data_IF_889038164611
#
_entry.id   IF_889038164611
#
_cell.length_a   1.000
_cell.length_b   1.000
_cell.length_c   1.000
_cell.angle_alpha   90.00
_cell.angle_beta   90.00
_cell.angle_gamma   90.00
#
_symmetry.space_group_name_H-M   'P 1'
#
loop_
_entity.id
_entity.type
_entity.pdbx_description
1 polymer ?
#
# COMPACT_ATOMS: atom_id res chain seq x y z
N UNK A 1 -24.72 14.88 0.36
CA UNK A 1 -23.90 16.37 0.97
C UNK A 1 -23.37 15.27 2.52
N UNK A 2 -21.89 14.81 2.71
CA UNK A 2 -21.80 14.47 4.29
C UNK A 2 -21.52 15.58 5.33
N UNK A 3 -22.70 15.88 6.06
CA UNK A 3 -22.85 16.59 7.05
C UNK A 3 -21.79 16.53 7.98
N UNK A 4 -21.11 17.72 8.57
CA UNK A 4 -19.88 18.44 9.09
C UNK A 4 -19.55 17.37 10.38
N UNK A 5 -19.51 15.96 10.21
CA UNK A 5 -18.32 15.22 10.41
C UNK A 5 -17.25 14.86 9.59
N UNK A 6 -16.61 15.26 9.55
CA UNK A 6 -15.64 15.31 8.28
C UNK A 6 -14.77 14.31 8.32
N UNK A 7 -14.85 13.13 7.91
CA UNK A 7 -14.44 11.76 8.02
C UNK A 7 -12.83 12.52 7.52
N UNK A 8 -11.66 11.83 8.07
CA UNK A 8 -10.79 12.06 7.24
C UNK A 8 -10.50 10.99 6.46
N UNK A 9 -10.07 11.10 5.07
CA UNK A 9 -9.99 9.66 4.30
C UNK A 9 -8.13 9.90 4.43
N UNK A 10 -7.93 8.44 4.50
CA UNK A 10 -6.27 7.79 4.44
C UNK A 10 -5.82 7.00 3.68
N UNK A 11 -5.32 7.33 2.71
CA UNK A 11 -4.74 6.14 1.75
C UNK A 11 -3.19 5.00 2.08
N UNK A 12 -4.12 3.89 2.65
CA UNK A 12 -3.07 3.01 3.16
C UNK A 12 -2.28 2.59 2.27
N UNK A 13 -2.40 2.55 0.98
CA UNK A 13 -1.23 2.14 0.46
C UNK A 13 -1.01 3.11 -1.50
N UNK A 14 -0.02 3.16 -1.22
CA UNK A 14 0.78 4.51 -2.46
C UNK A 14 2.19 4.20 -2.82
N UNK A 15 2.13 4.55 -4.10
CA UNK A 15 4.08 4.87 -4.45
C UNK A 15 4.34 6.08 -4.65
N UNK A 16 5.73 6.15 -4.90
CA UNK A 16 6.27 7.24 -5.17
C UNK A 16 7.46 7.07 -4.94
N UNK A 17 7.92 7.83 -6.39
CA UNK A 17 9.55 7.84 -7.03
C UNK A 17 9.63 8.74 -8.05
N UNK A 18 11.25 8.96 -7.42
CA UNK A 18 12.08 10.38 -8.57
C UNK A 18 12.09 9.75 -10.16
N UNK A 19 12.95 8.31 -10.25
CA UNK A 19 13.34 7.56 -11.58
C UNK A 19 13.15 5.99 -11.41
N UNK A 20 12.64 5.52 -12.17
CA UNK A 20 12.76 3.83 -12.15
C UNK A 20 13.64 3.51 -13.06
N UNK A 21 14.75 3.67 -12.58
CA UNK A 21 15.99 3.41 -13.24
C UNK A 21 17.02 2.74 -12.56
N UNK A 22 16.20 1.14 -12.31
CA UNK A 22 17.43 -0.30 -11.35
C UNK A 22 17.16 -1.15 -11.93
N UNK A 23 18.07 -1.98 -11.22
CA UNK A 23 17.99 -3.51 -11.71
C UNK A 23 18.24 -4.36 -10.28
N UNK A 24 17.27 -5.17 -10.29
CA UNK A 24 16.67 -5.85 -9.12
C UNK A 24 16.47 -7.05 -9.96
N UNK A 25 18.06 -8.12 -9.19
CA UNK A 25 17.36 -9.90 -9.66
C UNK A 25 17.84 -9.80 -10.68
N UNK A 26 18.86 -9.08 -11.83
CA UNK A 26 18.53 -8.83 -12.83
C UNK A 26 18.04 -8.94 -14.13
N UNK A 27 16.43 -8.18 -13.73
CA UNK A 27 15.17 -7.93 -13.98
C UNK A 27 15.50 -6.38 -14.30
N UNK A 28 15.54 -5.64 -15.49
CA UNK A 28 15.95 -4.12 -15.66
C UNK A 28 14.11 -3.73 -15.67
N UNK A 29 14.52 -2.33 -14.25
CA UNK A 29 13.35 -1.58 -14.59
C UNK A 29 13.87 -0.31 -14.91
N UNK A 30 12.93 0.28 -16.36
CA UNK A 30 13.52 1.43 -16.67
C UNK A 30 12.70 2.05 -17.20
N UNK A 31 12.44 3.72 -16.76
CA UNK A 31 11.92 4.30 -17.95
C UNK A 31 11.78 4.14 -19.28
N UNK A 32 11.26 4.11 -20.12
CA UNK A 32 11.37 3.98 -21.71
C UNK A 32 11.16 5.02 -22.72
N UNK A 33 12.70 4.85 -23.18
CA UNK A 33 12.96 5.93 -24.26
C UNK A 33 11.95 6.49 -24.80
N UNK A 34 11.72 7.78 -24.86
CA UNK A 34 10.87 8.53 -25.99
C UNK A 34 8.75 8.38 -25.35
N UNK A 35 8.81 7.66 -24.75
CA UNK A 35 7.45 8.01 -23.51
C UNK A 35 7.66 7.40 -22.57
N UNK A 36 8.18 8.58 -21.24
CA UNK A 36 8.52 8.14 -20.05
C UNK A 36 7.47 7.99 -18.93
N UNK A 37 5.78 7.94 -19.82
CA UNK A 37 4.74 7.21 -18.88
C UNK A 37 5.01 5.44 -18.58
N UNK A 38 5.54 4.87 -19.56
CA UNK A 38 5.69 3.66 -19.79
C UNK A 38 7.82 3.11 -19.21
N UNK A 39 7.76 1.89 -18.33
CA UNK A 39 8.56 1.69 -18.03
C UNK A 39 8.98 -0.22 -18.64
N UNK A 40 10.28 -0.61 -19.12
CA UNK A 40 10.13 -1.95 -18.98
C UNK A 40 10.47 -2.67 -17.22
N UNK A 41 9.79 -3.80 -17.70
CA UNK A 41 9.53 -4.58 -16.39
C UNK A 41 9.32 -6.28 -17.01
N UNK A 42 10.51 -6.89 -16.50
CA UNK A 42 11.10 -7.84 -17.14
C UNK A 42 10.66 -8.46 -18.73
N UNK A 43 11.61 -7.62 -18.97
CA UNK A 43 11.79 -7.51 -20.45
C UNK A 43 10.44 -6.90 -21.26
N UNK A 44 9.46 -6.55 -20.62
CA UNK A 44 8.16 -6.28 -20.91
C UNK A 44 8.33 -4.43 -21.17
N UNK A 45 7.60 -3.59 -21.94
CA UNK A 45 7.27 -2.29 -22.08
C UNK A 45 5.97 -2.43 -21.55
N UNK A 46 5.66 -1.56 -20.58
CA UNK A 46 4.51 -1.31 -19.79
C UNK A 46 4.00 -0.23 -19.11
N UNK A 47 2.66 0.21 -19.24
CA UNK A 47 2.07 1.42 -18.99
C UNK A 47 2.29 1.43 -17.86
N UNK A 48 2.99 2.14 -16.94
CA UNK A 48 3.14 2.66 -15.59
C UNK A 48 2.67 3.48 -14.79
N UNK A 49 2.49 4.55 -15.32
CA UNK A 49 2.26 6.20 -15.38
C UNK A 49 0.96 6.62 -16.25
N UNK A 50 0.03 7.34 -15.87
CA UNK A 50 -1.14 7.83 -16.91
C UNK A 50 -0.10 8.82 -18.09
N UNK A 51 -0.68 8.55 -19.29
CA UNK A 51 0.04 8.98 -20.06
C UNK A 51 0.38 10.86 -19.86
N UNK A 52 -0.26 11.27 -19.28
CA UNK A 52 0.15 12.61 -19.15
C UNK A 52 1.29 12.96 -18.06
N UNK A 53 1.86 12.00 -17.41
CA UNK A 53 2.92 11.73 -16.32
C UNK A 53 4.42 11.87 -17.23
N UNK A 54 4.85 12.34 -18.21
CA UNK A 54 5.82 11.79 -19.22
C UNK A 54 6.71 11.68 -18.79
N UNK A 55 7.23 12.47 -17.54
CA UNK A 55 8.95 12.22 -16.97
C UNK A 55 9.14 10.99 -16.42
N UNK A 56 8.37 10.04 -16.25
CA UNK A 56 8.73 9.07 -15.77
C UNK A 56 8.65 9.32 -14.27
N UNK A 57 8.41 10.26 -13.37
CA UNK A 57 8.70 10.84 -12.39
C UNK A 57 7.04 10.24 -11.85
N UNK A 58 7.15 9.86 -10.61
CA UNK A 58 5.78 9.79 -9.69
C UNK A 58 5.91 10.33 -8.59
N UNK A 59 6.10 11.55 -8.10
CA UNK A 59 6.68 12.81 -7.04
C UNK A 59 5.64 12.93 -6.10
N UNK A 60 5.95 13.64 -5.24
CA UNK A 60 5.18 13.66 -3.90
C UNK A 60 4.73 15.01 -4.48
N UNK A 61 4.76 16.26 -4.68
CA UNK A 61 3.98 17.30 -5.31
C UNK A 61 2.88 17.26 -6.01
N UNK A 62 3.05 16.09 -7.05
CA UNK A 62 1.71 15.35 -7.85
C UNK A 62 0.93 14.73 -7.35
N UNK A 63 1.37 14.01 -6.00
CA UNK A 63 -0.03 13.04 -5.44
C UNK A 63 -0.64 14.30 -4.58
N UNK A 64 0.41 14.76 -3.84
CA UNK A 64 -0.28 15.74 -3.08
C UNK A 64 -1.23 16.53 -4.04
N UNK A 65 -0.75 17.40 -5.03
CA UNK A 65 -2.02 17.57 -5.87
C UNK A 65 -3.23 16.78 -5.61
N UNK A 66 -2.90 15.35 -6.27
CA UNK A 66 -3.91 14.47 -6.54
C UNK A 66 -5.03 14.50 -5.18
N UNK A 67 -4.06 14.04 -4.17
CA UNK A 67 -4.99 14.18 -3.12
C UNK A 67 -5.41 15.37 -2.72
N UNK A 68 -4.74 16.64 -2.51
CA UNK A 68 -5.84 18.02 -2.33
C UNK A 68 -6.66 18.16 -3.22
N UNK A 69 -6.76 17.43 -4.26
CA UNK A 69 -8.09 17.58 -5.26
C UNK A 69 -9.09 16.51 -4.83
N UNK A 70 -8.76 15.23 -4.58
CA UNK A 70 -9.60 14.15 -4.06
C UNK A 70 -10.13 14.35 -2.31
N UNK A 71 -9.72 15.43 -1.77
CA UNK A 71 -9.87 15.26 -0.46
C UNK A 71 -9.44 14.11 0.24
N UNK A 72 -8.45 13.27 0.08
CA UNK A 72 -7.14 12.89 1.05
C UNK A 72 -6.56 13.00 1.77
N UNK A 73 -6.88 13.49 2.76
CA UNK A 73 -6.01 13.80 4.36
C UNK A 73 -4.42 13.12 4.55
N UNK A 74 -4.32 11.63 4.19
CA UNK A 74 -2.84 11.92 4.40
C UNK A 74 -2.64 10.16 3.59
N UNK A 75 -1.44 10.04 3.29
CA UNK A 75 -1.20 8.66 2.86
C UNK A 75 -0.34 7.83 3.61
N UNK A 76 -0.05 6.81 3.17
CA UNK A 76 1.16 5.72 3.32
C UNK A 76 1.47 4.84 2.01
N UNK A 77 3.00 5.71 1.94
CA UNK A 77 4.02 5.28 0.85
C UNK A 77 4.78 3.72 1.06
N UNK A 78 4.04 3.02 0.22
CA UNK A 78 4.82 2.08 0.52
C UNK A 78 6.31 1.71 -0.83
N UNK A 79 7.15 0.46 -0.81
CA UNK A 79 7.95 0.53 -2.15
C UNK A 79 7.46 -0.87 -2.67
N UNK A 80 7.84 -1.19 -4.28
CA UNK A 80 7.99 -2.37 -4.62
C UNK A 80 9.72 -2.11 -4.84
N UNK A 81 10.01 -3.43 -5.60
CA UNK A 81 11.44 -3.56 -6.18
C UNK A 81 10.97 -2.75 -7.75
N UNK A 82 9.62 -2.87 -8.77
CA UNK A 82 9.83 -2.02 -9.64
C UNK A 82 9.53 -0.39 -9.53
N UNK A 83 9.70 -0.04 -8.10
CA UNK A 83 10.13 1.02 -7.99
C UNK A 83 11.32 1.88 -7.75
N UNK A 84 12.18 0.76 -7.58
CA UNK A 84 13.54 0.99 -7.19
C UNK A 84 13.53 1.57 -5.79
N UNK A 85 14.57 0.81 -4.51
CA UNK A 85 14.77 1.51 -3.59
C UNK A 85 14.73 2.89 -3.18
N UNK A 86 13.92 3.73 -3.02
CA UNK A 86 13.31 5.56 -2.61
C UNK A 86 13.94 5.43 -1.80
N UNK A 87 14.29 4.84 -0.20
CA UNK A 87 14.30 5.51 1.32
C UNK A 87 15.24 6.62 1.15
N UNK A 88 16.13 7.57 0.26
CA UNK A 88 16.37 8.58 0.70
C UNK A 88 15.60 9.69 0.40
N UNK A 89 15.08 9.83 -0.51
CA UNK A 89 13.58 10.35 -1.40
C UNK A 89 12.62 10.29 -0.37
N UNK A 90 11.88 9.52 -0.10
CA UNK A 90 11.15 8.97 0.82
C UNK A 90 11.15 9.51 2.08
N UNK A 91 12.10 9.55 2.38
CA UNK A 91 12.44 9.91 3.63
C UNK A 91 12.41 11.76 3.93
N UNK A 92 12.70 12.29 2.55
CA UNK A 92 12.78 13.67 2.50
C UNK A 92 11.17 13.98 1.97
N UNK A 93 10.78 13.38 1.66
CA UNK A 93 8.84 13.57 1.63
C UNK A 93 8.52 13.25 3.12
N UNK A 94 8.74 12.56 3.74
CA UNK A 94 8.18 12.79 5.22
C UNK A 94 8.52 13.89 6.00
N UNK A 95 9.93 13.73 5.97
CA UNK A 95 10.47 15.19 7.03
C UNK A 95 9.39 16.34 6.20
N UNK A 96 9.30 16.58 4.88
CA UNK A 96 8.81 17.98 4.44
C UNK A 96 7.40 18.13 4.22
N UNK A 97 7.01 16.46 4.51
CA UNK A 97 4.85 16.54 4.82
C UNK A 97 4.65 15.77 5.91
N UNK A 98 4.88 16.01 7.44
CA UNK A 98 5.15 15.09 8.43
C UNK A 98 3.49 14.54 8.49
N UNK A 99 2.51 15.69 8.34
CA UNK A 99 1.53 15.38 8.66
C UNK A 99 0.19 14.52 7.52
N UNK A 100 1.35 14.51 6.38
CA UNK A 100 0.67 14.35 5.25
C UNK A 100 1.02 12.69 4.62
N UNK A 101 2.49 12.49 4.89
CA UNK A 101 3.30 10.86 4.63
C UNK A 101 3.92 9.86 5.71
N UNK A 102 2.98 9.06 5.96
CA UNK A 102 3.80 8.03 6.79
C UNK A 102 4.59 7.01 5.34
N UNK A 103 6.05 6.96 5.27
CA UNK A 103 6.66 6.16 4.47
C UNK A 103 7.53 5.11 5.07
N UNK A 104 7.05 3.48 4.09
CA UNK A 104 7.88 2.72 4.40
C UNK A 104 9.12 2.37 4.13
N UNK A 105 10.24 2.51 4.46
CA UNK A 105 11.60 1.19 4.06
C UNK A 105 11.71 0.45 3.42
N UNK A 106 12.66 0.32 2.30
CA UNK A 106 12.84 -1.36 2.05
C UNK A 106 14.58 -1.42 2.25
N UNK A 107 14.43 -2.76 2.09
CA UNK A 107 15.29 -3.14 2.14
C UNK A 107 16.14 -4.28 0.81
N UNK A 108 16.98 -4.05 0.45
CA UNK A 108 17.78 -5.44 -0.83
C UNK A 108 17.74 -6.63 0.04
N UNK A 109 16.83 -7.32 0.20
CA UNK A 109 16.22 -8.60 0.93
C UNK A 109 17.24 -9.48 0.05
N UNK A 110 17.72 -9.69 -1.26
CA UNK A 110 18.99 -10.08 -1.83
C UNK A 110 20.09 -10.30 -1.27
N UNK A 111 20.40 -9.48 -0.70
CA UNK A 111 21.85 -9.19 -0.69
C UNK A 111 21.79 -9.77 0.94
N UNK A 112 22.75 -10.46 1.35
CA UNK A 112 23.28 -10.94 2.62
C UNK A 112 23.61 -9.68 3.59
N UNK A 113 23.17 -9.78 4.72
CA UNK A 113 23.17 -8.60 6.05
C UNK A 113 22.43 -7.54 5.83
N UNK A 114 21.21 -7.69 5.19
CA UNK A 114 20.19 -7.00 5.18
C UNK A 114 19.76 -6.62 5.97
N UNK A 115 19.23 -7.00 7.63
CA UNK A 115 19.54 -6.76 8.86
C UNK A 115 20.02 -5.49 8.99
N UNK A 116 21.41 -5.11 8.41
CA UNK A 116 21.72 -4.04 8.82
C UNK A 116 21.53 -2.60 8.02
N UNK A 117 20.77 -3.05 6.89
CA UNK A 117 20.01 -2.31 6.17
C UNK A 117 18.75 -1.87 6.92
N UNK A 118 17.90 -3.02 7.58
CA UNK A 118 16.52 -2.41 8.15
C UNK A 118 17.04 -1.90 10.04
N UNK A 119 18.22 -1.86 10.64
CA UNK A 119 18.69 -1.21 11.44
C UNK A 119 18.97 -0.03 11.28
N UNK A 120 19.72 0.47 9.85
CA UNK A 120 19.93 1.58 9.18
C UNK A 120 18.63 2.80 9.21
N UNK A 121 17.59 2.04 8.22
CA UNK A 121 16.26 2.11 8.26
C UNK A 121 15.62 3.16 9.49
N UNK A 122 15.85 2.14 10.52
CA UNK A 122 14.80 2.40 11.69
C UNK A 122 16.33 3.98 12.45
N UNK A 123 17.05 3.56 13.23
CA UNK A 123 17.71 4.81 13.47
C UNK A 123 17.37 5.81 12.32
N UNK A 124 17.06 5.73 10.98
CA UNK A 124 17.13 6.77 10.40
C UNK A 124 15.49 7.71 10.38
N UNK A 125 14.31 7.04 11.27
CA UNK A 125 13.29 7.17 11.97
C UNK A 125 12.10 6.47 10.82
N UNK A 126 12.55 5.51 9.75
CA UNK A 126 11.93 4.72 9.19
C UNK A 126 10.95 4.45 10.13
N UNK A 127 9.25 4.40 10.12
CA UNK A 127 8.28 3.39 11.16
C UNK A 127 7.78 2.79 10.55
N UNK A 128 8.18 2.45 9.47
CA UNK A 128 7.55 0.97 8.89
C UNK A 128 8.51 0.49 7.79
N UNK A 129 8.62 -0.84 7.26
CA UNK A 129 9.35 -1.28 6.85
C UNK A 129 8.75 -2.75 5.82
N UNK A 130 8.28 -2.34 4.21
CA UNK A 130 7.67 -2.78 3.33
C UNK A 130 8.34 -3.89 2.74
N UNK A 131 8.01 -5.34 2.37
CA UNK A 131 8.69 -6.62 2.30
C UNK A 131 7.56 -7.22 1.08
N UNK A 132 7.78 -7.17 -0.13
CA UNK A 132 7.10 -7.58 -1.61
C UNK A 132 7.21 -9.13 -1.46
N UNK A 133 6.65 -9.63 -0.62
CA UNK A 133 6.86 -11.19 -0.30
C UNK A 133 6.47 -12.14 -1.73
N UNK A 134 5.58 -11.54 -2.64
CA UNK A 134 5.73 -12.24 -3.85
C UNK A 134 6.72 -12.23 -4.81
N UNK A 135 7.30 -10.98 -4.44
CA UNK A 135 8.82 -10.82 -5.36
C UNK A 135 9.85 -11.63 -4.78
N UNK A 136 10.20 -12.05 -3.78
CA UNK A 136 11.11 -13.09 -3.10
C UNK A 136 11.40 -14.85 -3.28
N UNK A 137 9.77 -14.94 -3.97
CA UNK A 137 9.61 -15.83 -4.85
C UNK A 137 9.86 -15.95 -6.00
N UNK A 138 9.75 -14.83 -6.98
CA UNK A 138 10.51 -14.94 -8.27
C UNK A 138 12.05 -15.24 -8.78
N UNK A 139 12.85 -15.11 -7.65
CA UNK A 139 14.23 -15.72 -7.89
C UNK A 139 14.34 -16.75 -8.01
N UNK A 140 15.82 -17.51 -8.72
CA UNK A 140 15.91 -18.34 -8.14
C UNK A 140 16.72 -18.72 -7.10
N UNK A 141 16.98 -17.61 -6.21
CA UNK A 141 16.92 -17.56 -5.18
C UNK A 141 15.82 -17.08 -4.15
N UNK A 142 15.05 -18.42 -3.99
CA UNK A 142 13.86 -18.20 -3.35
C UNK A 142 13.90 -17.74 -1.90
N UNK A 143 13.85 -17.02 -1.57
CA UNK A 143 13.67 -16.45 0.14
C UNK A 143 12.23 -16.90 1.16
N UNK A 144 12.74 -17.32 1.65
CA UNK A 144 11.27 -17.89 2.46
C UNK A 144 11.23 -16.66 3.92
N UNK A 145 9.78 -16.23 3.95
CA UNK A 145 9.70 -14.52 5.03
C UNK A 145 10.09 -15.63 6.47
N UNK A 146 9.59 -17.27 6.67
CA UNK A 146 10.65 -17.61 7.95
C UNK A 146 12.07 -18.44 7.92
N UNK A 147 12.57 -17.95 6.71
CA UNK A 147 14.35 -17.79 7.09
C UNK A 147 15.04 -17.20 8.18
N UNK A 148 16.27 -17.62 9.09
CA UNK A 148 16.08 -17.35 10.08
C UNK A 148 16.97 -15.69 10.19
N UNK A 149 17.54 -14.86 8.87
CA UNK A 149 17.38 -13.56 8.77
C UNK A 149 16.62 -13.32 8.89
N UNK A 150 15.37 -13.26 8.19
CA UNK A 150 14.00 -12.91 7.92
C UNK A 150 13.24 -12.70 9.24
N UNK A 151 13.31 -13.58 9.99
CA UNK A 151 12.62 -14.47 11.29
C UNK A 151 13.73 -13.12 12.51
N UNK A 152 15.02 -12.74 12.63
CA UNK A 152 15.64 -11.68 13.14
C UNK A 152 15.18 -10.44 12.76
N UNK A 153 15.17 -10.12 11.87
CA UNK A 153 14.42 -8.93 11.59
C UNK A 153 12.96 -8.42 12.03
N UNK A 154 12.05 -9.69 12.13
CA UNK A 154 10.46 -9.07 12.58
C UNK A 154 10.88 -9.28 13.61
N UNK A 155 11.43 -9.94 14.86
CA UNK A 155 12.01 -9.71 16.07
C UNK A 155 12.58 -7.89 16.13
N UNK A 156 13.49 -7.59 15.36
CA UNK A 156 14.25 -6.26 15.91
C UNK A 156 12.86 -5.51 15.38
N UNK A 157 12.07 -5.56 14.49
CA UNK A 157 10.38 -4.50 13.81
C UNK A 157 9.63 -5.03 15.32
N UNK A 158 9.53 -6.19 15.66
CA UNK A 158 8.87 -6.42 17.33
C UNK A 158 9.26 -5.05 18.28
N UNK A 159 10.36 -4.93 18.45
CA UNK A 159 11.08 -4.52 19.77
C UNK A 159 11.15 -2.90 19.40
N UNK A 160 11.25 -2.78 18.26
CA UNK A 160 11.51 -1.31 17.81
C UNK A 160 9.96 -0.76 17.47
N UNK A 161 9.01 -1.35 17.63
CA UNK A 161 7.74 -1.02 17.14
C UNK A 161 7.50 -0.93 16.24
N UNK A 162 8.31 -1.14 15.05
CA UNK A 162 8.11 -0.68 13.60
C UNK A 162 6.76 -1.70 12.81
N UNK A 163 6.12 -0.99 11.84
CA UNK A 163 5.28 -1.57 11.08
C UNK A 163 5.76 -2.54 10.36
N UNK A 164 4.84 -3.59 9.92
CA UNK A 164 5.71 -4.57 8.75
C UNK A 164 4.11 -4.39 7.79
N UNK A 165 5.05 -4.02 6.75
CA UNK A 165 3.96 -3.22 5.44
C UNK A 165 4.30 -4.58 4.47
N UNK A 166 3.52 -5.78 4.11
CA UNK A 166 3.71 -6.57 2.85
C UNK A 166 2.42 -7.21 2.09
N UNK A 167 3.23 -7.25 0.84
CA UNK A 167 2.19 -8.18 -0.46
C UNK A 167 2.83 -9.88 -0.19
N UNK A 168 1.42 -10.01 -0.19
CA UNK A 168 1.77 -11.45 -0.25
C UNK A 168 1.65 -11.68 -1.64
N UNK A 169 1.91 -13.19 -1.74
CA UNK A 169 1.48 -13.97 -2.88
C UNK A 169 0.15 -14.16 -3.34
N UNK A 170 -0.66 -14.72 -4.79
CA UNK A 170 -2.11 -14.68 -4.45
C UNK A 170 -2.60 -15.48 -3.91
N UNK A 171 -3.94 -15.73 -3.58
CA UNK A 171 -4.25 -16.67 -2.76
C UNK A 171 -3.76 -17.22 -1.26
N UNK A 172 -3.53 -18.22 -0.77
CA UNK A 172 -3.18 -18.73 0.40
C UNK A 172 -0.94 -18.71 0.72
N UNK A 173 -0.60 -18.65 -0.58
CA UNK A 173 0.49 -19.33 -0.86
C UNK A 173 1.55 -18.91 0.38
N UNK A 174 1.32 -17.53 0.97
CA UNK A 174 2.20 -17.30 1.94
C UNK A 174 1.41 -17.32 3.71
N UNK A 175 0.53 -18.21 3.49
CA UNK A 175 -0.66 -17.90 4.66
C UNK A 175 0.21 -18.39 5.56
N UNK A 176 0.82 -19.63 5.35
CA UNK A 176 1.84 -21.12 6.26
C UNK A 176 2.93 -19.90 7.53
N UNK A 177 3.19 -19.28 6.75
CA UNK A 177 4.71 -18.23 6.60
C UNK A 177 4.25 -17.38 7.68
N UNK A 178 3.13 -16.81 7.52
CA UNK A 178 2.93 -15.71 8.11
C UNK A 178 1.61 -15.91 9.65
N UNK A 179 1.39 -16.95 9.75
CA UNK A 179 1.18 -17.69 11.00
C UNK A 179 2.00 -18.02 11.57
N UNK A 180 3.21 -18.47 11.13
CA UNK A 180 4.59 -18.82 11.97
C UNK A 180 5.20 -17.38 12.51
N UNK A 181 5.21 -16.10 11.69
CA UNK A 181 5.64 -14.84 11.87
C UNK A 181 4.74 -14.10 12.97
N UNK A 182 3.78 -14.46 13.03
CA UNK A 182 2.01 -13.73 13.80
C UNK A 182 2.56 -14.60 15.24
N UNK A 183 2.70 -16.05 15.22
CA UNK A 183 2.97 -16.76 16.47
C UNK A 183 4.53 -16.31 17.24
N UNK A 184 5.77 -16.34 16.39
CA UNK A 184 6.84 -16.07 16.92
C UNK A 184 6.77 -14.58 17.02
N UNK A 185 6.11 -13.26 17.05
CA UNK A 185 6.22 -11.54 16.90
C UNK A 185 4.80 -11.39 17.26
N UNK A 186 3.83 -11.67 18.35
CA UNK A 186 2.82 -11.59 18.42
C UNK A 186 2.44 -10.37 18.38
N UNK A 187 3.43 -8.74 18.92
CA UNK A 187 3.33 -7.83 18.98
C UNK A 187 3.11 -6.78 17.59
N UNK A 188 3.95 -7.78 16.74
CA UNK A 188 3.83 -6.76 15.98
C UNK A 188 3.21 -6.59 14.69
N UNK A 189 3.22 -5.15 14.40
CA UNK A 189 2.02 -4.55 13.71
C UNK A 189 2.16 -4.96 12.31
N UNK A 190 1.25 -5.62 11.87
CA UNK A 190 1.11 -5.99 10.17
C UNK A 190 0.26 -5.52 9.17
N UNK A 191 0.28 -4.61 8.55
CA UNK A 191 -0.41 -4.13 7.13
C UNK A 191 -0.49 -5.21 6.00
N UNK A 192 -1.02 -6.19 5.73
CA UNK A 192 -1.21 -6.95 4.66
C UNK A 192 -1.89 -6.29 3.42
N UNK A 193 -1.18 -5.96 2.60
CA UNK A 193 -1.34 -5.58 0.86
C UNK A 193 -2.61 -6.16 0.11
N UNK A 194 -2.91 -5.45 -0.63
CA UNK A 194 -3.92 -6.06 -2.14
C UNK A 194 -4.96 -6.55 -1.77
N UNK A 195 -5.42 -7.02 -0.28
CA UNK A 195 -7.12 -7.66 0.07
C UNK A 195 -7.21 -8.77 -0.17
N UNK A 196 -5.89 -9.70 -0.17
CA UNK A 196 -5.74 -11.27 -0.25
C UNK A 196 -6.17 -11.14 -1.94
N UNK A 197 -6.07 -10.03 -3.11
CA UNK A 197 -6.25 -10.35 -4.70
C UNK A 197 -7.67 -11.32 -4.44
N UNK A 198 -8.73 -10.55 -4.49
CA UNK A 198 -9.98 -10.99 -4.24
C UNK A 198 -10.43 -11.40 -5.81
N UNK A 199 -10.01 -11.71 -6.62
CA UNK A 199 -10.01 -12.42 -8.16
C UNK A 199 -9.62 -13.47 -8.11
N UNK A 200 -8.59 -14.43 -7.12
CA UNK A 200 -8.37 -15.28 -7.13
C UNK A 200 -8.71 -16.39 -6.15
N UNK A 201 -8.61 -17.66 -6.16
CA UNK A 201 -8.66 -19.00 -5.48
C UNK A 201 -8.25 -18.73 -3.84
N UNK A 202 -9.01 -18.54 -3.11
CA UNK A 202 -8.10 -18.66 -1.81
C UNK A 202 -8.19 -17.37 -0.98
N UNK A 203 -8.54 -16.37 -1.52
CA UNK A 203 -7.76 -15.10 -1.02
C UNK A 203 -8.40 -14.49 0.22
N UNK A 204 -9.78 -14.94 0.94
CA UNK A 204 -10.34 -15.13 1.86
C UNK A 204 -9.17 -15.42 3.29
N UNK A 205 -7.97 -16.66 2.73
CA UNK A 205 -7.31 -17.10 3.91
C UNK A 205 -6.64 -16.11 4.07
N UNK A 206 -5.69 -15.24 3.38
CA UNK A 206 -5.33 -13.85 3.91
C UNK A 206 -6.13 -12.82 4.76
N UNK A 207 -7.18 -12.81 4.59
CA UNK A 207 -8.17 -11.67 5.44
C UNK A 207 -8.29 -12.92 7.05
N UNK A 208 -8.31 -13.91 6.76
CA UNK A 208 -8.40 -14.27 8.01
C UNK A 208 -7.04 -14.27 8.90
N UNK A 209 -6.09 -13.92 8.26
CA UNK A 209 -5.15 -13.55 9.42
C UNK A 209 -5.55 -12.03 10.37
N UNK A 210 -6.43 -10.96 10.06
CA UNK A 210 -6.32 -10.05 10.38
C UNK A 210 -7.42 -10.30 11.94
N UNK A 211 -7.95 -11.78 11.61
CA UNK A 211 -8.34 -12.11 13.31
C UNK A 211 -7.17 -12.15 14.69
N UNK A 212 -6.43 -11.84 14.03
CA UNK A 212 -4.99 -11.88 15.03
C UNK A 212 -4.92 -9.79 15.49
N UNK A 213 -4.73 -9.82 16.54
CA UNK A 213 -4.79 -7.96 17.17
C UNK A 213 -4.57 -7.61 16.40
N UNK A 214 -3.17 -7.46 16.27
CA UNK A 214 -2.15 -6.44 15.57
C UNK A 214 -2.50 -6.73 14.01
N UNK A 215 -2.81 -7.54 13.20
CA UNK A 215 -3.14 -7.46 11.94
C UNK A 215 -4.19 -6.42 11.21
N UNK A 216 -3.29 -6.26 10.10
CA UNK A 216 -4.54 -5.58 9.23
C UNK A 216 -4.89 -5.26 7.89
N UNK A 217 -5.32 -5.42 7.16
CA UNK A 217 -5.63 -5.59 5.78
C UNK A 217 -5.65 -4.21 4.94
N UNK A 218 -5.14 -3.86 4.06
CA UNK A 218 -5.75 -2.59 3.51
C UNK A 218 -6.11 -3.44 1.89
N UNK A 219 -6.87 -2.42 1.39
CA UNK A 219 -6.87 -2.76 -0.25
C UNK A 219 -6.50 -2.74 -1.37
N UNK A 220 -5.41 -1.88 -1.45
CA UNK A 220 -4.14 -1.06 -2.59
C UNK A 220 -4.56 -1.85 -3.93
N UNK A 221 -5.56 -0.61 -4.31
CA UNK A 221 -5.83 -0.76 -5.62
C UNK A 221 -6.88 -1.96 -5.56
N UNK A 222 -8.40 -2.84 -5.04
CA UNK A 222 -9.04 -3.19 -5.36
C UNK A 222 -9.69 -2.98 -6.27
N UNK A 223 -9.81 -1.78 -6.95
CA UNK A 223 -10.64 -1.07 -8.01
C UNK A 223 -10.10 -1.33 -9.45
N UNK A 224 -8.61 -1.64 -10.05
CA UNK A 224 -8.02 -2.22 -10.66
C UNK A 224 -8.03 -3.37 -11.04
N UNK A 225 -8.60 -4.49 -9.85
CA UNK A 225 -9.03 -6.13 -9.82
C UNK A 225 -10.43 -6.21 -10.55
N UNK A 226 -11.06 -5.24 -9.97
CA UNK A 226 -12.26 -5.03 -11.36
C UNK A 226 -12.70 -4.13 -12.55
N UNK A 227 -11.46 -3.93 -12.84
CA UNK A 227 -11.66 -3.26 -14.37
C UNK A 227 -12.65 -3.73 -14.75
N UNK A 228 -12.32 -5.11 -15.25
CA UNK A 228 -13.99 -5.08 -16.33
C UNK A 228 -15.18 -4.89 -15.76
N UNK A 229 -15.66 -4.31 -14.68
CA UNK A 229 -17.07 -4.50 -14.18
C UNK A 229 -17.47 -2.91 -14.13
N UNK A 230 -16.04 -2.06 -14.47
CA UNK A 230 -16.59 -0.43 -14.57
C UNK A 230 -17.10 0.18 -13.06
N UNK A 231 -17.21 1.29 -13.05
CA UNK A 231 -17.26 1.95 -11.90
C UNK A 231 -19.05 1.60 -11.86
N UNK A 232 -19.79 1.75 -10.95
CA UNK A 232 -19.06 1.56 -9.38
C UNK A 232 -18.20 0.53 -8.74
N UNK A 233 -17.55 -0.44 -9.68
CA UNK A 233 -17.23 -1.67 -8.97
C UNK A 233 -17.64 -3.04 -7.88
N UNK A 234 -18.53 -3.44 -8.26
CA UNK A 234 -20.42 -3.92 -7.25
C UNK A 234 -19.29 -4.83 -6.89
N UNK A 235 -18.43 -5.88 -7.74
CA UNK A 235 -17.41 -7.30 -7.72
C UNK A 235 -16.40 -6.62 -6.11
N UNK A 236 -16.03 -5.58 -6.18
CA UNK A 236 -15.11 -4.92 -4.96
C UNK A 236 -15.67 -4.24 -4.01
N UNK A 237 -16.89 -4.25 -4.13
CA UNK A 237 -18.05 -3.78 -2.82
C UNK A 237 -18.00 -5.45 -2.12
N UNK A 238 -18.48 -6.20 -2.88
CA UNK A 238 -19.03 -7.55 -2.14
C UNK A 238 -17.85 -8.30 -1.68
N UNK A 239 -16.11 -7.97 -1.98
CA UNK A 239 -15.19 -8.35 -1.70
C UNK A 239 -15.07 -8.05 -0.47
N UNK A 240 -15.33 -6.56 -0.42
CA UNK A 240 -15.45 -5.45 1.21
C UNK A 240 -16.10 -6.37 2.14
N UNK A 241 -17.50 -6.34 1.69
CA UNK A 241 -18.87 -7.10 2.49
C UNK A 241 -18.20 -8.70 3.11
N UNK A 242 -17.75 -8.99 2.54
CA UNK A 242 -17.24 -10.77 2.92
C UNK A 242 -16.15 -10.43 3.26
N UNK A 243 -15.06 -9.81 3.38
CA UNK A 243 -13.90 -9.66 4.08
C UNK A 243 -14.24 -9.20 5.64
N UNK A 244 -15.48 -7.75 5.73
CA UNK A 244 -16.10 -7.59 6.83
C UNK A 244 -16.60 -9.02 7.61
N UNK A 245 -17.11 -9.69 7.28
CA UNK A 245 -17.96 -10.93 7.68
C UNK A 245 -16.85 -11.54 8.01
N UNK A 246 -15.75 -12.11 7.84
CA UNK A 246 -14.47 -13.03 8.05
C UNK A 246 -13.72 -12.38 9.15
N UNK A 247 -13.67 -11.22 9.28
CA UNK A 247 -12.69 -10.33 10.17
C UNK A 247 -12.88 -8.98 11.06
N UNK A 248 -14.49 -8.70 10.48
CA UNK A 248 -14.99 -7.26 11.12
C UNK A 248 -14.27 -6.05 10.58
N UNK A 249 -15.16 -5.12 10.68
CA UNK A 249 -14.49 -3.46 9.66
C UNK A 249 -13.42 -3.01 10.33
N UNK A 250 -13.02 -2.91 12.11
CA UNK A 250 -11.88 -2.42 12.42
C UNK A 250 -10.85 -2.92 12.00
N UNK A 251 -10.27 -4.25 10.96
CA UNK A 251 -9.68 -4.66 10.64
C UNK A 251 -9.14 -4.54 8.54
N UNK A 252 -9.79 -3.39 8.01
CA UNK A 252 -10.30 -3.19 7.17
C UNK A 252 -9.63 -1.62 6.77
N UNK A 253 -8.76 -1.42 5.84
CA UNK A 253 -8.17 -0.01 5.14
C UNK A 253 -8.50 -0.32 4.04
N UNK A 254 -8.79 1.04 3.63
CA UNK A 254 -8.94 1.39 1.99
C UNK A 254 -7.13 1.83 1.55
N UNK A 255 -6.82 1.20 0.19
CA UNK A 255 -5.45 1.78 -0.41
C UNK A 255 -5.78 2.00 -1.84
N UNK A 256 -5.09 2.84 -2.16
CA UNK A 256 -5.30 3.21 -3.82
C UNK A 256 -4.21 2.54 -4.80
N UNK A 257 -3.32 2.28 -4.21
CA UNK A 257 -2.41 1.82 -5.31
C UNK A 257 -2.12 2.73 -6.16
N UNK A 258 -1.79 3.96 -5.75
CA UNK A 258 -1.40 4.95 -6.75
C UNK A 258 0.24 4.90 -7.03
N UNK A 259 0.32 4.74 -7.99
CA UNK A 259 -0.02 5.83 -9.64
C UNK A 259 -0.47 4.39 -10.09
N UNK A 260 -0.95 3.13 -9.90
CA UNK A 260 -1.28 2.32 -11.18
C UNK A 260 -3.40 2.19 -11.45
N UNK A 261 -3.51 2.29 -10.35
CA UNK A 261 -4.92 3.03 -10.00
C UNK A 261 -5.61 4.14 -11.11
N UNK A 262 -4.65 5.50 -11.31
CA UNK A 262 -5.05 6.50 -12.21
C UNK A 262 -4.59 6.29 -13.33
N UNK A 263 -3.88 4.82 -14.09
CA UNK A 263 -3.89 4.74 -15.25
C UNK A 263 -5.24 3.82 -15.74
N UNK A 264 -6.25 4.20 -14.94
CA UNK A 264 -7.63 3.64 -15.32
C UNK A 264 -8.44 4.34 -15.28
N UNK A 265 -8.43 5.05 -14.19
CA UNK A 265 -9.76 5.95 -13.14
C UNK A 265 -9.04 7.57 -12.81
N UNK A 266 -10.32 8.33 -12.24
CA UNK A 266 -9.46 9.24 -11.40
C UNK A 266 -9.27 8.57 -10.07
N UNK A 267 -8.20 9.45 -9.18
CA UNK A 267 -8.00 9.21 -8.05
C UNK A 267 -8.96 8.90 -7.04
N UNK A 268 -10.11 10.17 -7.04
CA UNK A 268 -11.33 10.29 -6.11
C UNK A 268 -11.91 8.86 -6.47
N UNK A 269 -12.11 8.26 -7.79
CA UNK A 269 -13.04 7.18 -7.74
C UNK A 269 -12.53 6.11 -7.48
N UNK A 270 -11.15 5.74 -7.00
CA UNK A 270 -10.41 4.92 -6.35
C UNK A 270 -11.27 4.45 -5.14
N UNK A 271 -11.89 5.59 -4.67
CA UNK A 271 -12.20 5.63 -3.01
C UNK A 271 -14.35 5.91 -3.05
N UNK A 272 -14.27 6.38 -4.24
CA UNK A 272 -15.79 7.09 -4.41
C UNK A 272 -16.84 6.17 -4.33
N UNK A 273 -16.47 4.98 -4.95
CA UNK A 273 -17.28 3.94 -4.53
C UNK A 273 -17.95 3.38 -3.90
N UNK A 274 -17.20 3.45 -2.99
CA UNK A 274 -17.42 3.36 -1.13
C UNK A 274 -17.81 4.28 -0.58
N UNK A 275 -17.73 5.60 -0.67
CA UNK A 275 -18.79 6.43 -0.20
C UNK A 275 -20.45 6.42 -0.77
N UNK A 276 -20.36 6.15 -2.07
CA UNK A 276 -22.00 6.05 -2.63
C UNK A 276 -22.10 4.50 -2.34
N UNK A 277 -21.84 3.63 -2.05
CA UNK A 277 -22.39 2.23 -1.98
C UNK A 277 -23.80 2.73 -0.78
N UNK A 278 -24.59 1.83 -0.95
CA UNK A 278 -25.70 1.29 0.00
C UNK A 278 -25.38 0.53 0.71
N UNK A 279 -24.48 -0.82 0.19
CA UNK A 279 -24.00 -1.81 0.96
C UNK A 279 -23.15 -1.89 2.02
N UNK A 280 -22.59 -0.52 2.54
CA UNK A 280 -21.99 -0.22 3.37
C UNK A 280 -22.75 0.64 4.38
N UNK A 281 -22.97 0.48 5.67
CA UNK A 281 -23.20 1.52 6.69
C UNK A 281 -22.10 2.58 6.50
N UNK A 282 -22.45 3.90 7.67
CA UNK A 282 -21.99 5.37 7.57
C UNK A 282 -20.77 5.13 8.37
N UNK A 283 -21.03 4.28 9.22
CA UNK A 283 -19.54 3.89 10.47
C UNK A 283 -18.70 2.80 9.17
N UNK A 284 -19.08 1.64 8.99
CA UNK A 284 -18.21 0.83 7.88
C UNK A 284 -17.40 1.79 6.88
N UNK A 285 -17.65 2.53 6.31
CA UNK A 285 -17.31 3.12 5.73
C UNK A 285 -16.34 4.18 6.25
N UNK A 286 -16.42 5.14 7.39
CA UNK A 286 -15.73 5.95 7.96
C UNK A 286 -14.84 5.06 8.31
N UNK A 287 -14.61 3.87 9.53
CA UNK A 287 -13.74 2.87 9.33
C UNK A 287 -12.46 2.85 8.46
N UNK A 288 -13.24 2.32 7.24
CA UNK A 288 -12.57 1.68 6.14
C UNK A 288 -12.03 2.65 5.37
N UNK A 289 -11.89 3.89 4.83
CA UNK A 289 -11.85 5.17 4.50
C UNK A 289 -10.86 5.96 5.49
N UNK A 290 -10.87 5.70 6.73
CA UNK A 290 -10.10 6.52 7.28
C UNK A 290 -9.23 6.25 8.66
N UNK A 291 -10.45 5.82 9.56
CA UNK A 291 -10.21 5.56 11.09
C UNK A 291 -9.27 4.74 11.14
N UNK A 292 -9.44 3.82 10.64
CA UNK A 292 -8.62 2.25 11.17
C UNK A 292 -7.27 2.35 10.41
N UNK A 293 -6.92 3.19 9.44
CA UNK A 293 -5.35 3.60 9.26
C UNK A 293 -4.70 4.93 10.24
N UNK A 294 -5.84 6.00 10.23
CA UNK A 294 -5.63 6.58 11.61
C UNK A 294 -5.04 5.95 12.65
N UNK A 295 -5.91 5.35 13.14
CA UNK A 295 -5.38 4.35 14.14
C UNK A 295 -4.10 3.20 14.19
N UNK A 296 -4.07 2.62 13.00
CA UNK A 296 -3.48 1.87 12.89
C UNK A 296 -1.90 2.83 12.69
N UNK A 297 -1.69 3.26 12.08
CA UNK A 297 -0.56 4.24 11.63
C UNK A 297 -0.03 5.32 12.33
N UNK A 298 -1.39 6.04 13.15
CA UNK A 298 -1.08 6.67 13.80
C UNK A 298 -1.06 8.04 13.60
N UNK A 299 -1.77 8.80 12.71
CA UNK A 299 -2.19 10.20 11.97
C UNK A 299 -2.73 10.90 12.91
N UNK A 300 -2.02 11.42 14.36
CA UNK A 300 -2.73 12.46 14.90
C UNK A 300 -2.54 13.54 14.95
N UNK A 301 -2.48 14.45 13.52
CA UNK A 301 -2.06 16.17 13.12
C UNK A 301 -2.50 15.93 12.18
N UNK A 302 -3.81 15.34 11.41
CA UNK A 302 -4.32 15.84 10.49
C UNK A 302 -5.07 16.89 10.30
N UNK A 303 -4.78 17.52 9.33
CA UNK A 303 -5.68 18.72 8.84
C UNK A 303 -7.20 18.69 8.46
N UNK A 304 -8.22 19.91 8.56
CA UNK A 304 -8.83 19.66 7.20
C UNK A 304 -8.37 20.36 5.99
N UNK A 305 -8.77 19.46 4.96
CA UNK A 305 -7.84 20.22 3.94
C UNK A 305 -9.57 21.01 3.69
N UNK A 306 -8.62 22.28 2.82
CA UNK A 306 -9.65 23.31 1.92
C UNK A 306 -10.50 22.57 1.07
N UNK A 307 -12.05 22.94 0.87
CA UNK A 307 -12.60 22.45 -0.25
C UNK A 307 -12.57 23.01 -1.37
N UNK A 308 -12.27 23.15 -2.48
CA UNK A 308 -11.79 23.85 -3.65
C UNK A 308 -12.70 23.59 -4.34
N UNK A 309 -13.73 24.29 -5.13
CA UNK A 309 -14.88 24.00 -5.74
C UNK A 309 -14.25 23.92 -7.33
N UNK A 310 -14.71 23.01 -8.01
CA UNK A 310 -14.37 22.66 -9.38
C UNK A 310 -14.87 23.25 -10.50
N UNK A 311 -14.57 23.72 -11.43
CA UNK A 311 -15.00 24.65 -12.35
C UNK A 311 -16.68 24.13 -12.80
N UNK A 312 -16.48 23.02 -12.81
CA UNK A 312 -17.80 22.51 -13.02
C UNK A 312 -19.66 22.54 -11.92
N UNK A 313 -18.94 22.64 -11.09
CA UNK A 313 -19.88 23.04 -9.77
C UNK A 313 -20.53 23.99 -9.73
#
# INVERSE_FOLDING_TARGET
MIKDNQMFIIDAHSHLWLKQDTTWNNLKIKTSEGNSSRSFFLDQEVQMLPPFMIDGKNSAEVFLSNMDYAQVSAAVVTQEFIDGIQNDYLMEVQRRWPDRFLVCGMCDYFRPGFIRQAESLIRNGFRAIKIPAHRLQLSDKRIMMTSPEMMQMFHLMEDCGIIFSVDLANGDTNVAEMKEIIQECPRLKIAIGHFGMPTTERWQEQIRLARNEHVYIESGGITWLFNSEFYPFPGAIRAIREAIDICGIDKLMWGSDYPRTITAITYRMSYDFVVKSAELTDEEKGKFLGENARHFYGFNNLKKLPYIKNMSE
#
